data_IF_459038367468
#
_entry.id   IF_459038367468
#
_cell.length_a   1.000
_cell.length_b   1.000
_cell.length_c   1.000
_cell.angle_alpha   90.00
_cell.angle_beta   90.00
_cell.angle_gamma   90.00
#
_symmetry.space_group_name_H-M   'P 1'
#
loop_
_entity.id
_entity.type
_entity.pdbx_description
1 polymer ?
#
# COMPACT_ATOMS: atom_id res chain seq x y z
N UNK A 1 26.50 0.61 -36.92
CA UNK A 1 25.40 0.42 -36.97
C UNK A 1 24.86 0.08 -35.20
N UNK A 2 23.98 0.85 -34.17
CA UNK A 2 23.61 0.54 -33.52
C UNK A 2 23.07 -0.94 -32.81
N UNK A 3 23.88 -1.13 -32.03
CA UNK A 3 23.32 -2.60 -31.20
C UNK A 3 21.85 -2.30 -31.01
N UNK A 4 21.07 -3.66 -31.29
CA UNK A 4 19.64 -3.79 -30.73
C UNK A 4 19.79 -3.70 -29.66
N UNK A 5 19.43 -3.35 -28.21
CA UNK A 5 19.44 -2.97 -27.14
C UNK A 5 18.05 -3.79 -26.13
N UNK A 6 17.84 -4.47 -25.62
CA UNK A 6 16.27 -5.15 -24.89
C UNK A 6 16.54 -4.11 -23.91
N UNK A 7 15.57 -3.43 -23.18
CA UNK A 7 15.40 -2.99 -21.64
C UNK A 7 14.67 -4.02 -21.03
N UNK A 8 14.68 -4.06 -19.70
CA UNK A 8 13.50 -4.52 -18.84
C UNK A 8 13.48 -3.60 -17.46
N UNK A 9 12.28 -3.42 -17.02
CA UNK A 9 12.19 -2.28 -15.66
C UNK A 9 11.18 -3.42 -14.86
N UNK A 10 11.84 -3.42 -13.68
CA UNK A 10 10.85 -4.53 -12.40
C UNK A 10 10.56 -3.66 -11.34
N UNK A 11 9.44 -3.69 -11.34
CA UNK A 11 8.78 -2.51 -10.05
C UNK A 11 7.86 -3.84 -8.82
N UNK A 12 8.19 -3.23 -7.85
CA UNK A 12 7.70 -4.55 -6.60
C UNK A 12 5.99 -3.82 -6.36
N UNK A 13 5.40 -4.20 -6.38
CA UNK A 13 3.85 -3.94 -6.20
C UNK A 13 4.08 -3.79 -4.75
N UNK A 14 2.93 -2.78 -4.20
CA UNK A 14 2.87 -2.24 -2.64
C UNK A 14 4.50 -2.54 -1.59
N UNK A 15 5.70 -2.49 -2.57
CA UNK A 15 6.71 -2.79 -2.00
C UNK A 15 6.67 -2.52 0.06
N UNK A 16 6.47 -1.22 0.60
CA UNK A 16 6.49 -1.07 1.77
C UNK A 16 5.35 -2.47 2.55
N UNK A 17 3.78 -2.30 2.01
CA UNK A 17 3.37 -2.96 2.68
C UNK A 17 3.47 -4.84 2.69
N UNK A 18 4.30 -4.99 1.09
CA UNK A 18 5.25 -5.98 1.27
C UNK A 18 5.68 -6.36 2.25
N UNK A 19 6.96 -5.35 2.77
CA UNK A 19 7.89 -5.91 3.41
C UNK A 19 7.37 -5.74 5.05
N UNK A 20 6.59 -5.15 5.21
CA UNK A 20 6.04 -4.66 6.27
C UNK A 20 5.15 -6.47 6.81
N UNK A 21 4.17 -6.87 5.43
CA UNK A 21 3.22 -8.25 5.63
C UNK A 21 4.43 -9.42 5.97
N UNK A 22 5.48 -9.23 5.56
CA UNK A 22 6.60 -10.44 5.89
C UNK A 22 7.01 -10.44 7.16
N UNK A 23 7.69 -9.55 7.19
CA UNK A 23 8.17 -9.35 8.81
C UNK A 23 7.22 -9.96 10.12
N UNK A 24 5.76 -9.35 9.94
CA UNK A 24 4.65 -9.59 11.22
C UNK A 24 4.20 -11.32 10.45
N UNK A 25 4.51 -11.96 9.53
CA UNK A 25 4.07 -13.18 9.17
C UNK A 25 2.81 -13.47 8.58
N UNK A 26 2.68 -12.08 7.90
CA UNK A 26 1.37 -12.23 7.15
C UNK A 26 1.62 -12.08 5.82
N UNK A 27 0.58 -12.84 4.91
CA UNK A 27 0.48 -12.63 3.65
C UNK A 27 0.30 -11.37 3.26
N UNK A 28 0.99 -10.94 2.49
CA UNK A 28 0.50 -9.55 1.68
C UNK A 28 -0.68 -9.67 0.21
N UNK A 29 -0.62 -10.50 0.16
CA UNK A 29 -1.61 -10.76 -0.94
C UNK A 29 -2.87 -10.83 -0.43
N UNK A 30 -3.56 -11.36 0.93
CA UNK A 30 -4.45 -11.38 1.06
C UNK A 30 -4.55 -10.33 2.79
N UNK A 31 -3.80 -9.59 3.13
CA UNK A 31 -3.86 -8.86 4.52
C UNK A 31 -4.20 -7.37 4.35
N UNK A 32 -5.19 -7.16 4.65
CA UNK A 32 -5.16 -5.66 4.88
C UNK A 32 -4.12 -4.53 5.21
N UNK A 33 -3.34 -3.95 5.13
CA UNK A 33 -2.33 -3.38 5.57
C UNK A 33 -1.74 -2.13 4.90
N UNK A 34 -1.88 -0.60 5.83
CA UNK A 34 -1.22 0.53 5.04
C UNK A 34 0.04 1.00 6.21
N UNK A 35 0.41 0.99 5.51
CA UNK A 35 1.80 1.70 5.77
C UNK A 35 2.53 3.10 6.34
N UNK A 36 2.52 3.93 7.32
CA UNK A 36 2.04 5.43 7.68
C UNK A 36 3.00 5.59 8.61
N UNK A 37 3.63 6.85 8.46
CA UNK A 37 4.04 7.32 9.96
C UNK A 37 3.35 8.00 10.74
N UNK A 38 2.13 7.34 11.56
CA UNK A 38 1.63 8.08 12.46
C UNK A 38 2.15 9.71 13.49
N UNK A 39 3.65 9.32 13.42
CA UNK A 39 3.94 10.08 14.57
C UNK A 39 3.59 11.30 13.96
N UNK A 40 3.57 12.00 13.09
CA UNK A 40 3.60 13.18 12.53
C UNK A 40 2.03 14.06 12.99
N UNK A 41 1.23 13.12 12.45
CA UNK A 41 -0.36 13.30 12.46
C UNK A 41 -1.39 12.71 11.18
N UNK A 42 -2.05 12.36 11.59
CA UNK A 42 -3.31 11.53 10.55
C UNK A 42 -3.47 12.11 9.00
N UNK A 43 -2.68 13.41 8.84
CA UNK A 43 -2.65 14.36 7.61
C UNK A 43 -1.45 13.49 6.80
N UNK A 44 -0.47 12.69 7.45
CA UNK A 44 0.39 12.03 6.80
C UNK A 44 0.11 11.33 5.65
N UNK A 45 1.24 11.19 4.81
CA UNK A 45 1.10 10.47 3.33
C UNK A 45 0.97 9.21 3.82
N UNK A 46 0.22 8.34 2.90
CA UNK A 46 0.72 6.44 3.18
C UNK A 46 1.72 6.32 2.31
N UNK A 47 2.92 5.71 2.81
CA UNK A 47 3.69 5.01 1.73
C UNK A 47 3.53 4.36 0.98
N UNK A 48 2.84 2.91 1.60
CA UNK A 48 1.94 1.87 0.99
C UNK A 48 0.58 1.20 1.17
N UNK A 49 -0.02 0.92 0.60
CA UNK A 49 -1.06 0.17 0.67
C UNK A 49 -1.24 -0.83 -0.10
N UNK A 50 -1.80 -1.51 0.57
CA UNK A 50 -1.96 -3.21 0.47
C UNK A 50 -2.68 -3.68 -0.87
N UNK A 51 -2.64 -4.50 -1.53
CA UNK A 51 -3.68 -4.79 -2.77
C UNK A 51 -5.02 -5.41 -2.31
N UNK A 52 -5.27 -5.76 -1.26
CA UNK A 52 -6.42 -6.27 -0.49
C UNK A 52 -6.84 -4.76 -0.02
N UNK A 53 -6.07 -3.82 0.71
CA UNK A 53 -7.03 -2.94 1.30
C UNK A 53 -7.49 -1.97 -0.16
N UNK A 54 -6.54 -2.07 -0.72
CA UNK A 54 -6.96 -1.07 -2.01
C UNK A 54 -8.60 -0.92 -2.63
N UNK A 55 -8.53 -2.69 -2.35
CA UNK A 55 -10.24 -3.34 -3.13
C UNK A 55 -11.32 -2.49 -2.56
N UNK A 56 -11.09 -2.42 -1.30
CA UNK A 56 -11.81 -1.68 -0.70
C UNK A 56 -12.13 -0.06 -1.03
N UNK A 57 -11.46 0.61 -2.17
CA UNK A 57 -12.07 1.96 -2.82
C UNK A 57 -10.79 2.82 -1.88
N UNK A 58 -9.50 2.13 -1.34
CA UNK A 58 -8.29 2.86 -0.78
C UNK A 58 -7.78 3.74 -1.86
N UNK A 59 -7.40 4.61 -2.21
CA UNK A 59 -6.13 5.25 -3.41
C UNK A 59 -4.81 4.95 -2.45
N UNK A 60 -4.04 4.12 -3.82
CA UNK A 60 -2.53 4.05 -3.50
C UNK A 60 -1.65 5.35 -2.86
N UNK A 61 -2.63 6.49 -2.98
CA UNK A 61 -1.87 8.08 -2.29
C UNK A 61 -2.39 8.30 -1.36
N UNK A 62 -3.30 7.80 -0.73
CA UNK A 62 -4.41 8.03 0.19
C UNK A 62 -3.38 9.17 1.63
N UNK A 63 -3.92 9.47 2.29
CA UNK A 63 -3.53 10.08 3.36
C UNK A 63 -4.14 9.27 4.46
N UNK A 64 -3.56 9.49 5.25
CA UNK A 64 -3.88 8.42 7.01
C UNK A 64 -5.46 8.50 7.43
N UNK A 65 -5.70 9.59 7.59
CA UNK A 65 -7.29 10.40 7.62
C UNK A 65 -8.10 9.59 6.55
N UNK A 66 -7.77 9.51 5.44
CA UNK A 66 -8.44 9.09 4.25
C UNK A 66 -8.97 7.82 4.25
N UNK A 67 -7.66 7.13 4.63
CA UNK A 67 -7.60 4.82 4.72
C UNK A 67 -9.04 4.54 6.17
N UNK A 68 -8.36 5.40 7.48
CA UNK A 68 -9.22 5.19 8.59
C UNK A 68 -10.86 5.42 8.59
N UNK A 69 -10.84 6.59 7.51
CA UNK A 69 -11.98 6.68 7.24
C UNK A 69 -13.13 6.22 6.52
N UNK A 70 -12.49 5.41 5.47
CA UNK A 70 -12.96 4.42 4.62
C UNK A 70 -13.06 3.39 5.19
N UNK A 71 -12.02 2.97 5.71
CA UNK A 71 -12.28 1.03 6.84
C UNK A 71 -13.08 1.69 7.85
N UNK A 72 -13.51 2.51 8.60
CA UNK A 72 -14.55 2.86 9.11
C UNK A 72 -16.06 2.71 8.75
N UNK A 73 -16.34 2.76 7.05
CA UNK A 73 -17.23 2.91 6.61
C UNK A 73 -17.43 1.57 6.19
N UNK A 74 -16.26 0.67 5.89
CA UNK A 74 -16.44 -0.91 5.73
C UNK A 74 -17.01 -1.47 6.78
N UNK A 75 -16.43 -1.34 7.66
CA UNK A 75 -16.57 -2.22 8.95
C UNK A 75 -18.11 -2.05 9.88
N UNK A 76 -18.31 -0.82 8.79
CA UNK A 76 -19.97 -0.16 9.59
C UNK A 76 -20.93 -1.19 8.32
N UNK A 77 -20.97 -1.51 7.44
CA UNK A 77 -21.19 -2.46 6.82
C UNK A 77 -21.41 -3.74 7.20
#
# INVERSE_FOLDING_TARGET
MAENRTYIAIDLKSFYASVECVERGLNPLTTNLVVADKSRTEKTICLAVSPPLKAHGISGRARLFEVVQRVKEVNAL
#
